data_IF_545770484879
#
_entry.id   IF_545770484879
#
_cell.length_a   1.000
_cell.length_b   1.000
_cell.length_c   1.000
_cell.angle_alpha   90.00
_cell.angle_beta   90.00
_cell.angle_gamma   90.00
#
_symmetry.space_group_name_H-M   'P 1'
#
loop_
_entity.id
_entity.type
_entity.pdbx_description
1 polymer ?
#
# COMPACT_ATOMS: atom_id res chain seq x y z
N UNK A 1 -17.09 -18.92 -5.51
CA UNK A 1 -16.00 -20.00 -5.85
C UNK A 1 -15.96 -20.51 -7.75
N UNK A 2 -14.79 -20.12 -8.02
CA UNK A 2 -14.74 -20.65 -9.43
C UNK A 2 -14.58 -19.86 -10.63
N UNK A 3 -14.64 -18.42 -10.50
CA UNK A 3 -14.72 -17.43 -11.53
C UNK A 3 -13.26 -16.84 -12.18
N UNK A 4 -12.38 -16.85 -11.31
CA UNK A 4 -11.22 -16.42 -11.24
C UNK A 4 -9.90 -16.88 -10.73
N UNK A 5 -9.50 -18.16 -10.72
CA UNK A 5 -8.35 -18.91 -9.94
C UNK A 5 -6.99 -18.27 -10.32
N UNK A 6 -7.02 -17.05 -11.17
CA UNK A 6 -5.69 -16.41 -11.22
C UNK A 6 -6.06 -14.72 -9.75
N UNK A 7 -7.29 -14.64 -9.57
CA UNK A 7 -7.29 -13.77 -8.72
C UNK A 7 -6.41 -14.05 -6.76
N UNK A 8 -6.20 -15.31 -7.09
CA UNK A 8 -5.28 -15.89 -5.84
C UNK A 8 -3.81 -15.40 -6.13
N UNK A 9 -3.63 -15.07 -7.49
CA UNK A 9 -2.01 -14.73 -7.74
C UNK A 9 -2.00 -13.27 -7.65
N UNK A 10 -3.01 -12.49 -7.62
CA UNK A 10 -3.43 -11.29 -8.37
C UNK A 10 -3.28 -10.69 -6.77
N UNK A 11 -3.68 -11.39 -5.74
CA UNK A 11 -3.73 -11.02 -4.10
C UNK A 11 -2.70 -11.06 -3.61
N UNK A 12 -1.87 -12.45 -4.15
CA UNK A 12 -0.40 -13.09 -3.65
C UNK A 12 0.11 -11.34 -3.98
N UNK A 13 0.10 -11.13 -4.92
CA UNK A 13 1.03 -10.15 -5.62
C UNK A 13 0.92 -8.81 -4.89
N UNK A 14 -0.61 -8.18 -4.46
CA UNK A 14 -0.62 -6.94 -3.80
C UNK A 14 -0.13 -7.25 -2.37
N UNK A 15 -0.33 -8.51 -1.89
CA UNK A 15 -0.25 -8.19 -0.39
C UNK A 15 1.91 -8.52 -0.40
N UNK A 16 2.58 -9.15 -1.65
CA UNK A 16 4.06 -9.23 -1.70
C UNK A 16 4.40 -7.50 -1.88
N UNK A 17 3.29 -6.59 -2.79
CA UNK A 17 4.17 -5.19 -2.52
C UNK A 17 3.55 -4.51 -1.58
N UNK A 18 2.34 -4.67 -0.70
CA UNK A 18 2.28 -4.26 0.25
C UNK A 18 3.30 -4.63 1.65
N UNK A 19 4.18 -5.79 1.47
CA UNK A 19 4.71 -6.21 2.82
C UNK A 19 6.52 -5.17 2.38
N UNK A 20 6.85 -5.62 0.70
CA UNK A 20 7.90 -4.59 0.48
C UNK A 20 8.10 -3.11 0.43
N UNK A 21 6.88 -2.75 0.46
CA UNK A 21 6.79 -1.44 1.13
C UNK A 21 6.84 -1.29 2.60
N UNK A 22 5.86 -2.08 2.81
CA UNK A 22 6.48 -1.45 4.33
C UNK A 22 7.80 -1.33 4.93
N UNK A 23 8.65 -2.48 4.46
CA UNK A 23 9.78 -3.29 5.01
C UNK A 23 10.78 -1.75 4.83
N UNK A 24 10.38 -0.68 3.31
CA UNK A 24 11.50 0.12 2.69
C UNK A 24 11.09 1.50 3.39
N UNK A 25 9.45 1.48 4.00
CA UNK A 25 9.43 2.42 4.85
C UNK A 25 10.07 2.77 5.91
N UNK A 26 10.19 1.51 6.41
CA UNK A 26 10.44 1.87 8.01
C UNK A 26 12.04 2.01 8.02
N UNK A 27 12.56 1.43 6.64
CA UNK A 27 14.03 1.64 6.61
C UNK A 27 14.71 3.04 6.54
N UNK A 28 13.91 3.51 5.70
CA UNK A 28 13.71 5.12 5.69
C UNK A 28 13.08 6.08 6.60
N UNK A 29 12.41 5.80 7.55
CA UNK A 29 11.79 6.22 8.46
C UNK A 29 12.64 7.59 9.40
N UNK A 30 13.35 7.19 9.86
CA UNK A 30 14.73 8.05 10.22
C UNK A 30 15.21 9.44 9.53
N UNK A 31 15.53 8.86 8.20
CA UNK A 31 15.53 10.17 7.18
C UNK A 31 14.43 10.67 6.85
N UNK A 32 13.29 10.07 7.00
CA UNK A 32 12.14 10.71 6.65
C UNK A 32 11.86 11.83 7.77
N UNK A 33 11.90 11.65 9.07
CA UNK A 33 11.63 12.07 10.27
C UNK A 33 12.62 13.53 10.11
N UNK A 34 13.98 13.02 9.55
CA UNK A 34 14.72 14.40 9.81
C UNK A 34 14.49 15.31 8.22
N UNK A 35 13.84 14.82 7.59
CA UNK A 35 13.71 15.60 5.95
C UNK A 35 12.15 16.39 6.44
N UNK A 36 11.82 15.93 7.31
CA UNK A 36 10.22 16.23 7.60
C UNK A 36 10.34 17.59 8.78
N UNK A 37 11.58 17.56 9.44
CA UNK A 37 11.68 18.08 10.46
C UNK A 37 12.11 19.33 9.78
N UNK A 38 13.26 19.70 9.31
CA UNK A 38 13.79 20.56 8.28
C UNK A 38 12.69 21.20 7.60
N UNK A 39 11.74 20.60 7.52
CA UNK A 39 10.87 21.39 6.58
C UNK A 39 9.62 22.14 7.22
N UNK A 40 9.57 21.33 8.40
CA UNK A 40 9.06 22.38 9.27
C UNK A 40 9.18 23.67 10.25
N UNK A 41 10.37 23.64 10.14
CA UNK A 41 11.68 24.44 10.45
C UNK A 41 11.43 25.35 9.33
N UNK A 42 11.66 25.24 8.26
CA UNK A 42 11.72 26.38 6.96
C UNK A 42 10.05 26.80 7.21
N UNK A 43 8.94 26.15 7.36
CA UNK A 43 7.54 26.92 7.34
C UNK A 43 7.43 27.56 8.41
N UNK A 44 7.88 27.26 9.70
CA UNK A 44 8.19 28.09 11.26
C UNK A 44 8.60 29.67 11.28
N UNK A 45 9.88 29.39 10.07
CA UNK A 45 10.49 30.67 10.05
C UNK A 45 9.91 31.67 9.68
N UNK A 46 9.91 32.93 10.35
CA UNK A 46 8.91 33.99 10.18
C UNK A 46 9.97 34.54 8.43
N UNK A 47 9.08 34.14 7.49
CA UNK A 47 8.98 34.49 6.28
C UNK A 47 8.64 36.03 6.43
N UNK A 48 10.16 36.45 5.93
CA UNK A 48 10.34 37.82 5.41
C UNK A 48 9.31 37.59 3.96
N UNK A 49 8.05 38.96 4.67
CA UNK A 49 6.66 38.84 3.31
C UNK A 49 7.40 39.69 2.43
N UNK A 50 8.48 39.19 1.45
CA UNK A 50 8.53 39.52 0.06
C UNK A 50 6.93 39.54 -0.18
N UNK A 51 6.36 39.94 -0.51
CA UNK A 51 5.35 40.64 -0.86
C UNK A 51 5.71 40.02 -2.05
N UNK A 52 4.90 38.68 -3.17
CA UNK A 52 4.73 38.65 -4.24
C UNK A 52 4.03 39.65 -4.80
N UNK A 53 4.65 41.24 -4.89
CA UNK A 53 3.56 41.49 -6.04
C UNK A 53 3.13 40.86 -7.45
N UNK A 54 2.41 40.94 -7.55
CA UNK A 54 1.83 40.66 -9.04
C UNK A 54 2.38 41.70 -9.83
N UNK A 55 3.43 41.21 -10.69
CA UNK A 55 3.86 42.13 -11.94
C UNK A 55 2.59 42.06 -12.62
N UNK A 56 2.05 42.94 -12.37
CA UNK A 56 0.81 43.52 -13.46
C UNK A 56 1.90 44.52 -14.68
N UNK A 57 2.45 43.19 -15.22
CA UNK A 57 3.56 43.44 -16.38
C UNK A 57 2.53 43.64 -17.51
N UNK A 58 2.31 45.04 -17.77
CA UNK A 58 1.46 45.06 -19.34
C UNK A 58 2.50 44.21 -20.08
N UNK A 59 1.18 43.52 -21.41
CA UNK A 59 1.55 42.87 -22.16
C UNK A 59 3.03 43.68 -23.30
N UNK A 60 3.32 45.08 -23.66
CA UNK A 60 4.08 45.42 -23.70
C UNK A 60 5.61 45.97 -23.56
N UNK A 61 5.60 45.47 -22.45
CA UNK A 61 7.08 45.18 -22.33
C UNK A 61 7.84 44.09 -22.56
N UNK A 62 7.29 43.55 -22.72
CA UNK A 62 8.08 42.06 -23.64
C UNK A 62 8.65 42.33 -25.29
N UNK A 63 8.60 43.48 -25.80
CA UNK A 63 8.88 43.69 -27.23
C UNK A 63 10.01 44.36 -27.05
N UNK A 64 10.63 44.89 -26.10
CA UNK A 64 11.66 45.91 -25.89
C UNK A 64 12.65 45.04 -25.10
N UNK A 65 13.08 44.42 -25.43
CA UNK A 65 14.84 43.45 -24.60
C UNK A 65 15.39 43.77 -24.28
N UNK A 66 15.26 44.79 -23.08
CA UNK A 66 15.88 44.88 -21.94
C UNK A 66 16.02 44.14 -20.67
N UNK A 67 16.08 42.59 -20.25
CA UNK A 67 16.67 42.34 -19.26
C UNK A 67 17.60 42.82 -18.44
N UNK A 68 17.15 43.58 -17.73
CA UNK A 68 18.17 44.64 -16.54
C UNK A 68 18.06 43.26 -15.40
N UNK A 69 19.01 42.91 -15.33
CA UNK A 69 19.34 41.90 -13.65
C UNK A 69 19.26 42.69 -13.12
N UNK A 70 17.86 42.46 -11.93
CA UNK A 70 17.99 43.04 -10.16
C UNK A 70 18.72 42.10 -9.91
N UNK A 71 19.35 43.17 -8.96
CA UNK A 71 20.60 43.02 -7.96
C UNK A 71 20.21 41.75 -7.27
N UNK A 72 20.54 40.60 -6.94
CA UNK A 72 19.98 39.70 -5.94
C UNK A 72 20.56 40.53 -4.25
N UNK A 73 20.29 40.88 -4.04
CA UNK A 73 20.41 41.56 -2.54
C UNK A 73 21.43 40.10 -1.82
N UNK A 74 22.41 40.04 -1.87
CA UNK A 74 23.15 39.49 -0.94
C UNK A 74 22.88 39.48 0.76
N UNK A 75 22.61 38.64 1.27
CA UNK A 75 22.24 38.64 2.75
C UNK A 75 23.70 39.20 3.67
N UNK A 76 23.55 40.22 4.72
CA UNK A 76 24.84 40.95 5.48
C UNK A 76 25.05 39.42 6.06
N UNK A 77 26.17 39.77 6.62
CA UNK A 77 26.84 38.73 7.56
C UNK A 77 25.87 38.73 8.77
N UNK A 78 25.21 39.65 9.69
CA UNK A 78 24.83 39.75 10.47
C UNK A 78 23.06 39.41 10.07
N UNK A 79 22.92 39.31 9.40
CA UNK A 79 21.15 38.80 8.69
C UNK A 79 21.38 37.50 8.76
N UNK A 80 22.57 37.19 8.59
CA UNK A 80 22.76 35.27 7.90
C UNK A 80 22.59 34.81 9.34
N UNK A 81 23.44 35.44 10.30
CA UNK A 81 23.58 34.80 11.56
C UNK A 81 22.51 35.42 12.51
N UNK A 82 21.68 36.02 12.40
CA UNK A 82 20.59 35.63 12.47
C UNK A 82 19.67 34.54 12.15
N UNK A 83 19.74 34.53 10.83
CA UNK A 83 18.88 33.69 10.32
C UNK A 83 18.95 31.97 11.20
N UNK A 84 20.23 32.11 11.05
CA UNK A 84 20.97 30.35 11.25
C UNK A 84 20.53 30.38 12.61
N UNK A 85 20.36 31.54 13.73
CA UNK A 85 20.25 31.42 15.09
C UNK A 85 18.93 31.01 15.71
N UNK A 86 17.83 31.93 14.29
CA UNK A 86 16.63 32.13 14.42
C UNK A 86 16.46 30.05 14.01
N UNK A 87 16.94 29.93 12.94
CA UNK A 87 16.49 28.04 12.54
C UNK A 87 16.94 27.35 13.88
N UNK A 88 17.66 27.25 14.34
CA UNK A 88 18.70 26.97 15.21
C UNK A 88 17.27 26.28 16.65
N UNK A 89 17.09 27.92 17.22
CA UNK A 89 16.29 28.04 18.21
C UNK A 89 15.07 27.45 18.13
N UNK A 90 14.28 27.10 16.58
CA UNK A 90 13.20 26.71 16.08
C UNK A 90 13.14 25.15 15.72
N UNK A 91 14.48 24.67 15.86
CA UNK A 91 14.55 23.32 15.55
C UNK A 91 14.79 22.68 17.00
N UNK A 92 15.64 23.46 17.89
CA UNK A 92 15.67 22.98 19.56
C UNK A 92 14.09 22.67 19.53
N UNK A 93 13.20 23.88 19.66
CA UNK A 93 11.72 23.91 20.28
C UNK A 93 11.20 22.25 19.80
N UNK A 94 10.99 22.42 18.52
CA UNK A 94 10.33 21.40 17.83
C UNK A 94 11.27 19.70 18.11
N UNK A 95 12.51 19.91 18.44
CA UNK A 95 12.43 18.33 18.40
C UNK A 95 12.55 18.60 20.26
N UNK A 96 12.08 19.14 20.77
CA UNK A 96 12.01 19.24 22.12
C UNK A 96 10.47 19.34 22.77
N UNK A 97 9.62 19.32 21.67
CA UNK A 97 7.78 19.45 21.64
C UNK A 97 7.34 20.34 21.95
N UNK A 98 7.82 21.68 22.43
CA UNK A 98 7.59 22.91 22.80
C UNK A 98 6.37 23.45 21.84
N UNK A 99 6.63 22.80 20.31
CA UNK A 99 5.73 23.76 19.48
C UNK A 99 4.95 22.72 18.99
N UNK A 100 4.45 21.53 19.48
CA UNK A 100 3.26 20.86 18.64
C UNK A 100 1.77 20.90 18.12
N UNK A 101 1.42 21.92 19.40
CA UNK A 101 0.27 22.29 19.52
C UNK A 101 0.36 23.94 18.39
N UNK A 102 1.32 24.25 18.08
CA UNK A 102 1.51 25.38 17.17
C UNK A 102 1.02 25.09 15.64
N UNK A 103 -0.06 26.15 15.46
CA UNK A 103 -0.83 26.07 13.86
C UNK A 103 0.41 26.35 12.61
N UNK A 104 -0.01 25.64 12.12
CA UNK A 104 1.04 25.84 10.73
C UNK A 104 0.45 25.86 9.31
N UNK A 105 0.25 26.08 8.34
CA UNK A 105 -0.28 25.92 6.65
C UNK A 105 0.93 25.13 6.16
N UNK A 106 0.33 24.03 6.00
CA UNK A 106 0.69 23.56 5.38
C UNK A 106 0.15 22.96 3.91
N UNK A 107 0.39 23.14 2.76
CA UNK A 107 0.23 22.44 1.18
C UNK A 107 -0.37 21.10 1.29
N UNK A 108 -0.86 20.44 1.51
CA UNK A 108 -1.51 18.79 1.44
C UNK A 108 -2.18 18.62 -0.23
N UNK A 109 -1.91 17.76 -0.87
CA UNK A 109 -2.27 16.54 -1.71
C UNK A 109 -3.75 16.58 -1.33
N UNK A 110 -4.87 16.53 -2.45
CA UNK A 110 -6.07 16.33 -1.90
C UNK A 110 -5.61 14.45 -2.79
N UNK A 111 -6.28 13.93 -1.98
CA UNK A 111 -6.65 12.49 -2.28
C UNK A 111 -7.83 12.17 -3.05
N UNK A 112 -7.93 12.37 -4.14
CA UNK A 112 -8.97 12.40 -4.65
C UNK A 112 -10.10 11.21 -4.19
N UNK A 113 -10.71 10.96 -3.12
CA UNK A 113 -11.67 10.05 -2.51
C UNK A 113 -13.24 10.25 -3.27
N UNK A 114 -13.24 9.35 -4.17
CA UNK A 114 -14.47 9.21 -4.96
C UNK A 114 -14.99 10.35 -4.63
N UNK A 115 -15.32 11.49 -6.05
CA UNK A 115 -16.35 11.87 -6.45
C UNK A 115 -17.51 10.61 -6.84
N UNK A 116 -18.61 10.32 -6.35
CA UNK A 116 -19.32 9.34 -6.61
C UNK A 116 -20.43 10.41 -7.03
N UNK A 117 -20.02 10.19 -8.54
CA UNK A 117 -21.03 11.13 -9.55
C UNK A 117 -21.70 10.02 -9.94
N UNK A 118 -22.31 9.58 -8.31
CA UNK A 118 -23.54 8.23 -8.38
C UNK A 118 -25.02 9.08 -9.34
N UNK A 119 -24.70 10.08 -9.81
CA UNK A 119 -26.17 10.89 -10.23
C UNK A 119 -25.93 11.14 -11.58
N UNK A 120 -25.84 10.46 -12.22
CA UNK A 120 -25.49 10.26 -13.49
C UNK A 120 -25.88 9.00 -14.30
N UNK A 121 -25.45 7.93 -13.49
CA UNK A 121 -25.65 6.34 -13.99
C UNK A 121 -24.88 5.64 -14.73
N UNK A 122 -23.31 6.03 -14.55
CA UNK A 122 -22.14 5.98 -15.34
C UNK A 122 -21.60 5.06 -14.06
N UNK A 123 -21.46 4.50 -13.86
CA UNK A 123 -20.67 3.29 -13.30
C UNK A 123 -19.35 2.69 -13.87
N UNK A 124 -18.49 3.82 -14.46
CA UNK A 124 -17.06 4.05 -14.98
C UNK A 124 -16.00 4.75 -13.86
N UNK A 125 -15.21 3.72 -13.19
CA UNK A 125 -14.22 4.72 -12.34
C UNK A 125 -13.66 5.35 -13.22
N UNK A 126 -14.05 6.64 -13.58
CA UNK A 126 -12.72 7.79 -14.05
C UNK A 126 -11.73 8.25 -13.64
N UNK A 127 -11.64 7.83 -12.02
CA UNK A 127 -10.87 8.34 -11.68
C UNK A 127 -9.15 7.30 -11.80
N UNK A 128 -9.79 6.31 -12.12
CA UNK A 128 -8.17 5.40 -12.61
C UNK A 128 -7.82 5.95 -14.03
N UNK A 129 -9.12 6.13 -14.54
CA UNK A 129 -8.66 6.35 -16.00
C UNK A 129 -7.69 7.71 -16.52
N UNK A 130 -7.99 8.58 -15.82
CA UNK A 130 -7.74 9.96 -15.69
C UNK A 130 -7.17 10.21 -14.50
N UNK A 131 -6.71 9.60 -13.73
CA UNK A 131 -5.88 10.13 -12.42
C UNK A 131 -4.36 10.30 -12.90
N UNK A 132 -3.66 9.71 -13.64
CA UNK A 132 -2.36 10.00 -13.91
C UNK A 132 -2.77 11.77 -14.67
N UNK A 133 -3.22 11.29 -15.00
CA UNK A 133 -3.30 13.22 -16.42
C UNK A 133 -3.52 14.47 -15.47
N UNK A 134 -4.73 14.43 -14.50
CA UNK A 134 -4.36 15.45 -13.95
C UNK A 134 -3.94 15.86 -12.89
N UNK A 135 -3.68 17.39 -12.86
CA UNK A 135 -2.25 17.78 -11.59
C UNK A 135 -2.75 17.83 -10.39
N UNK A 136 -2.07 16.90 -9.37
CA UNK A 136 -2.83 16.61 -7.82
C UNK A 136 -2.80 18.28 -7.66
N UNK A 137 -3.89 18.40 -7.27
CA UNK A 137 -4.46 20.00 -6.79
C UNK A 137 -4.45 19.77 -4.81
N UNK A 138 -3.04 20.86 -4.96
CA UNK A 138 -2.76 20.72 -3.74
C UNK A 138 -3.63 21.98 -2.50
N UNK A 139 -4.49 21.59 -1.67
CA UNK A 139 -4.94 22.24 -0.60
C UNK A 139 -4.18 23.07 0.66
N UNK A 140 -3.71 24.24 0.28
CA UNK A 140 -3.03 24.71 1.95
C UNK A 140 -4.61 24.17 3.35
N UNK A 141 -3.50 23.34 4.18
CA UNK A 141 -4.78 23.04 5.35
C UNK A 141 -4.01 23.84 6.64
N UNK A 142 -4.55 24.68 7.40
CA UNK A 142 -4.19 24.58 8.98
C UNK A 142 -4.38 23.18 9.78
N UNK A 143 -3.14 23.35 10.42
CA UNK A 143 -2.92 22.39 11.32
C UNK A 143 -1.93 22.45 12.47
N UNK A 144 -2.41 21.91 13.09
CA UNK A 144 -1.17 21.31 14.37
C UNK A 144 0.06 21.09 13.88
N UNK A 145 1.10 21.14 14.94
CA UNK A 145 2.77 20.85 14.07
C UNK A 145 3.06 19.17 14.39
N UNK A 146 1.77 18.73 15.25
CA UNK A 146 1.98 17.44 15.62
C UNK A 146 1.68 16.41 14.52
N UNK A 147 0.67 16.93 13.78
CA UNK A 147 -0.21 16.42 12.51
C UNK A 147 0.65 16.74 11.15
N UNK A 148 0.86 17.95 11.31
CA UNK A 148 1.70 18.73 10.06
C UNK A 148 3.07 17.52 10.27
N UNK A 149 3.99 17.33 11.00
CA UNK A 149 4.85 16.06 11.45
C UNK A 149 4.44 14.86 10.99
N UNK A 150 3.48 14.21 11.13
CA UNK A 150 2.81 13.10 10.49
C UNK A 150 2.84 12.96 9.09
N UNK A 151 2.06 13.84 8.08
CA UNK A 151 2.12 14.28 7.00
C UNK A 151 3.36 14.45 6.46
N UNK A 152 4.59 14.90 6.39
CA UNK A 152 5.62 15.52 6.15
C UNK A 152 6.31 14.50 6.19
N UNK A 153 6.33 13.58 7.42
CA UNK A 153 7.04 12.39 7.73
C UNK A 153 6.88 11.30 6.57
N UNK A 154 5.41 11.61 6.19
CA UNK A 154 4.82 9.90 5.26
C UNK A 154 5.04 10.93 4.02
N UNK A 155 5.07 12.05 2.95
CA UNK A 155 5.39 12.64 2.09
C UNK A 155 6.82 12.39 2.00
N UNK A 156 8.18 12.54 2.91
CA UNK A 156 9.46 12.30 2.64
C UNK A 156 9.50 11.15 2.69
N UNK A 157 9.09 9.97 3.04
CA UNK A 157 9.15 8.07 3.12
C UNK A 157 8.88 8.05 1.66
N UNK A 158 7.71 8.55 1.18
CA UNK A 158 6.96 7.98 -0.25
C UNK A 158 7.82 8.54 -1.35
N UNK A 159 8.52 9.68 -0.83
CA UNK A 159 9.69 10.18 -1.91
C UNK A 159 11.07 9.23 -1.80
N UNK A 160 11.30 9.10 -0.84
CA UNK A 160 12.54 8.03 -0.60
C UNK A 160 12.22 6.71 -1.38
N UNK A 161 11.44 6.12 -1.53
CA UNK A 161 10.90 4.75 -2.14
C UNK A 161 11.07 5.13 -3.49
N UNK A 162 11.52 3.77 -3.95
CA UNK A 162 11.40 3.89 -5.38
C UNK A 162 10.40 2.97 -6.20
N UNK A 163 9.93 3.06 -6.05
CA UNK A 163 8.32 1.98 -6.74
C UNK A 163 8.54 0.95 -7.63
N UNK A 164 9.58 1.51 -8.65
CA UNK A 164 10.00 0.40 -9.36
C UNK A 164 11.01 -0.61 -8.63
N UNK A 165 11.47 -0.30 -8.01
CA UNK A 165 12.39 -1.41 -7.28
C UNK A 165 11.70 -2.15 -6.19
N UNK A 166 10.51 -1.71 -5.71
CA UNK A 166 9.45 -2.30 -4.46
C UNK A 166 9.02 -2.81 -5.38
N UNK A 167 8.44 -2.70 -6.47
CA UNK A 167 7.45 -3.72 -7.44
C UNK A 167 8.68 -4.48 -8.07
N UNK A 168 9.38 -4.83 -8.60
CA UNK A 168 10.48 -5.43 -8.77
C UNK A 168 10.64 -6.73 -7.84
N UNK A 169 10.89 -6.40 -6.61
CA UNK A 169 11.63 -7.08 -5.37
C UNK A 169 10.00 -7.75 -5.04
N UNK A 170 9.32 -7.02 -4.87
CA UNK A 170 7.61 -7.82 -4.58
C UNK A 170 7.48 -8.85 -5.57
N UNK A 171 7.59 -8.54 -7.08
CA UNK A 171 7.25 -9.75 -7.79
C UNK A 171 8.20 -10.90 -7.52
N UNK A 172 9.50 -10.69 -7.72
CA UNK A 172 10.52 -11.51 -7.54
C UNK A 172 10.23 -12.48 -5.74
N UNK A 173 9.78 -11.70 -4.83
CA UNK A 173 9.64 -12.95 -3.82
C UNK A 173 8.11 -13.28 -3.94
N UNK A 174 6.99 -12.85 -4.75
CA UNK A 174 6.05 -13.24 -5.17
C UNK A 174 6.48 -15.00 -6.07
N UNK A 175 7.06 -14.52 -7.11
CA UNK A 175 7.69 -16.02 -7.62
C UNK A 175 8.23 -16.78 -6.59
N UNK A 176 9.01 -16.58 -5.66
CA UNK A 176 10.07 -17.53 -5.48
C UNK A 176 9.75 -17.73 -3.73
N UNK A 177 8.88 -17.15 -3.24
CA UNK A 177 8.96 -17.11 -1.89
C UNK A 177 7.03 -17.62 -1.49
N UNK A 178 6.03 -17.62 -2.42
CA UNK A 178 4.68 -17.06 -2.73
C UNK A 178 4.37 -18.59 -2.10
N UNK A 179 3.09 -18.30 -0.86
CA UNK A 179 2.53 -19.55 -0.47
C UNK A 179 0.89 -19.27 -0.45
N UNK A 180 0.57 -20.00 -1.19
CA UNK A 180 -0.91 -19.88 -1.75
C UNK A 180 -1.65 -21.06 -1.09
N UNK A 181 -2.13 -20.66 -0.15
CA UNK A 181 -3.56 -21.63 0.40
C UNK A 181 -4.74 -21.55 -0.22
N UNK A 182 -4.88 -22.64 -0.35
CA UNK A 182 -6.76 -23.42 -0.68
C UNK A 182 -7.33 -24.27 -0.25
N UNK A 183 -8.20 -23.50 0.84
CA UNK A 183 -9.22 -24.02 1.78
C UNK A 183 -10.07 -24.45 1.02
N UNK A 184 -10.63 -25.69 1.85
CA UNK A 184 -12.23 -26.34 1.61
C UNK A 184 -12.39 -27.35 -0.04
N UNK A 185 -10.89 -27.61 -0.09
CA UNK A 185 -10.59 -28.36 -1.52
C UNK A 185 -11.93 -29.38 -1.86
N UNK A 186 -12.16 -30.21 -0.62
CA UNK A 186 -13.15 -31.08 -0.42
C UNK A 186 -14.61 -30.56 -1.00
N UNK A 187 -14.75 -29.22 -0.81
CA UNK A 187 -16.40 -29.01 -1.68
C UNK A 187 -16.03 -29.27 -3.40
N UNK A 188 -14.68 -28.91 -4.40
CA UNK A 188 -15.05 -29.34 -5.34
C UNK A 188 -14.21 -30.87 -5.83
N UNK A 189 -14.02 -32.05 -5.05
CA UNK A 189 -13.79 -32.77 -5.02
C UNK A 189 -14.91 -33.97 -5.44
N UNK A 190 -15.23 -35.19 -5.88
CA UNK A 190 -16.59 -35.75 -6.18
C UNK A 190 -16.86 -35.88 -7.52
N UNK A 191 -17.53 -36.98 -8.22
CA UNK A 191 -18.25 -36.75 -9.64
C UNK A 191 -19.67 -36.17 -9.54
N UNK A 192 -20.05 -35.49 -10.47
CA UNK A 192 -21.26 -34.95 -10.73
C UNK A 192 -22.13 -35.91 -10.76
N UNK A 193 -23.32 -35.78 -9.46
CA UNK A 193 -24.55 -36.54 -9.49
C UNK A 193 -25.32 -35.99 -10.85
N UNK A 194 -25.50 -36.64 -11.65
CA UNK A 194 -26.71 -36.50 -12.73
C UNK A 194 -27.63 -35.85 -12.03
N UNK A 195 -28.69 -34.26 -12.26
CA UNK A 195 -29.53 -33.87 -11.60
C UNK A 195 -29.69 -32.61 -10.65
N UNK A 196 -28.33 -31.63 -11.05
CA UNK A 196 -28.29 -30.35 -10.63
C UNK A 196 -28.53 -29.50 -12.10
N UNK A 197 -28.90 -28.22 -11.70
CA UNK A 197 -29.27 -27.31 -13.08
C UNK A 197 -27.64 -26.56 -13.36
N UNK A 198 -27.59 -25.57 -13.92
CA UNK A 198 -26.09 -24.81 -14.54
C UNK A 198 -25.22 -24.18 -13.57
N UNK A 199 -25.44 -25.38 -12.76
CA UNK A 199 -23.43 -25.14 -11.45
C UNK A 199 -22.69 -25.18 -12.40
N UNK A 200 -21.30 -24.46 -11.70
CA UNK A 200 -19.95 -24.20 -12.07
C UNK A 200 -20.18 -25.82 -12.43
N UNK A 201 -19.16 -26.67 -12.85
CA UNK A 201 -18.80 -28.19 -12.98
C UNK A 201 -17.75 -27.90 -11.84
N UNK A 202 -17.90 -29.26 -10.65
CA UNK A 202 -16.95 -29.03 -10.02
C UNK A 202 -15.69 -29.36 -10.18
N UNK A 203 -15.26 -30.74 -11.15
CA UNK A 203 -14.24 -31.36 -12.16
C UNK A 203 -13.87 -29.70 -13.21
N UNK A 204 -14.44 -28.87 -13.53
CA UNK A 204 -14.25 -27.43 -14.01
C UNK A 204 -13.14 -26.56 -13.29
N UNK A 205 -13.96 -26.01 -12.02
CA UNK A 205 -12.88 -25.48 -10.85
C UNK A 205 -11.52 -26.01 -11.14
N UNK A 206 -11.35 -27.76 -10.39
CA UNK A 206 -10.47 -28.11 -10.41
C UNK A 206 -9.43 -28.31 -11.79
N UNK A 207 -9.64 -28.49 -13.16
CA UNK A 207 -9.18 -27.35 -13.81
C UNK A 207 -9.18 -26.25 -14.12
N UNK A 208 -9.25 -25.78 -13.63
CA UNK A 208 -9.11 -24.04 -14.06
C UNK A 208 -7.64 -23.65 -12.30
N UNK A 209 -7.89 -24.16 -11.45
CA UNK A 209 -6.87 -24.54 -10.89
C UNK A 209 -5.62 -24.77 -11.14
N UNK A 210 -5.77 -26.01 -11.89
CA UNK A 210 -4.58 -27.01 -12.40
C UNK A 210 -3.21 -25.73 -13.41
N UNK A 211 -3.31 -25.01 -13.62
CA UNK A 211 -2.53 -24.42 -14.88
C UNK A 211 -1.81 -23.54 -13.51
N UNK A 212 -2.31 -22.95 -12.93
CA UNK A 212 -1.79 -22.14 -11.74
C UNK A 212 -1.05 -23.27 -10.77
N UNK A 213 -1.39 -24.28 -10.28
CA UNK A 213 -0.13 -25.43 -9.87
C UNK A 213 1.03 -25.82 -10.80
N UNK A 214 0.62 -26.51 -11.91
CA UNK A 214 1.63 -26.57 -12.75
C UNK A 214 2.92 -25.72 -13.16
N UNK A 215 2.48 -24.27 -12.79
CA UNK A 215 3.16 -23.70 -13.42
C UNK A 215 2.57 -22.76 -14.40
N UNK A 216 2.38 -21.48 -14.39
CA UNK A 216 1.92 -20.65 -15.53
C UNK A 216 2.26 -19.14 -15.21
N UNK A 217 1.85 -17.95 -16.29
CA UNK A 217 2.48 -16.75 -16.16
C UNK A 217 0.66 -16.27 -15.74
N UNK A 218 0.79 -15.51 -14.88
CA UNK A 218 -0.34 -14.82 -14.58
C UNK A 218 0.06 -13.04 -14.79
N UNK A 219 -1.00 -12.01 -15.19
CA UNK A 219 -1.01 -11.24 -15.70
C UNK A 219 -1.75 -10.29 -14.49
N UNK A 220 -0.87 -9.60 -13.53
CA UNK A 220 -1.26 -8.92 -12.82
C UNK A 220 -0.76 -7.12 -13.04
N UNK A 221 -1.80 -6.03 -12.18
CA UNK A 221 -1.19 -4.91 -12.63
C UNK A 221 -0.34 -4.18 -12.50
N UNK A 222 1.18 -5.11 -11.58
CA UNK A 222 2.08 -4.63 -11.54
C UNK A 222 3.17 -5.68 -12.50
N UNK A 223 2.21 -6.42 -13.59
CA UNK A 223 3.23 -7.42 -14.27
C UNK A 223 3.12 -8.71 -14.05
N UNK A 224 3.52 -9.83 -15.16
CA UNK A 224 3.20 -10.79 -15.12
C UNK A 224 3.97 -11.44 -13.62
N UNK A 225 3.87 -12.53 -13.51
CA UNK A 225 4.15 -13.35 -12.22
C UNK A 225 3.89 -14.69 -12.36
N UNK A 226 5.22 -15.39 -12.80
CA UNK A 226 5.14 -17.09 -12.77
C UNK A 226 4.73 -17.26 -11.50
N UNK A 227 4.22 -18.98 -11.27
CA UNK A 227 3.73 -19.98 -10.17
C UNK A 227 4.66 -21.24 -10.16
N UNK A 228 5.78 -21.11 -10.87
CA UNK A 228 6.66 -22.44 -10.56
C UNK A 228 7.25 -22.25 -9.21
N UNK A 229 7.41 -21.93 -8.66
CA UNK A 229 8.15 -21.86 -7.88
C UNK A 229 7.63 -21.12 -6.63
N UNK A 230 6.07 -21.02 -6.51
CA UNK A 230 4.74 -21.36 -5.70
C UNK A 230 4.60 -22.19 -4.64
N UNK A 231 4.63 -22.31 -3.39
CA UNK A 231 3.97 -23.51 -2.67
C UNK A 231 2.30 -22.92 -2.38
N UNK A 232 1.65 -24.45 -2.82
CA UNK A 232 0.83 -24.38 -3.01
C UNK A 232 0.33 -25.54 -1.76
N UNK A 233 -0.95 -24.87 -0.77
CA UNK A 233 -1.01 -25.69 0.41
C UNK A 233 -2.71 -26.30 -0.07
N UNK A 234 -3.30 -27.78 0.11
CA UNK A 234 -4.68 -27.24 0.10
C UNK A 234 -5.17 -28.17 1.62
N UNK A 235 -6.15 -27.46 1.66
CA UNK A 235 -6.72 -28.04 2.85
C UNK A 235 -8.57 -28.56 2.99
N UNK A 236 -9.04 -29.77 3.45
CA UNK A 236 -10.31 -30.17 3.35
C UNK A 236 -10.21 -30.62 4.43
N UNK A 237 -11.76 -31.17 4.65
CA UNK A 237 -12.24 -31.65 5.90
C UNK A 237 -12.74 -33.41 5.61
N UNK A 238 -12.76 -33.34 4.30
CA UNK A 238 -13.18 -34.73 3.46
C UNK A 238 -14.16 -35.53 4.03
N UNK A 239 -15.38 -34.83 4.96
CA UNK A 239 -15.94 -36.09 5.33
C UNK A 239 -16.95 -36.77 4.49
N UNK A 240 -17.25 -35.97 3.54
CA UNK A 240 -18.04 -36.86 2.24
C UNK A 240 -17.25 -37.47 1.20
N UNK A 241 -16.45 -36.45 0.97
CA UNK A 241 -15.39 -37.11 -0.66
C UNK A 241 -14.05 -37.64 0.28
N UNK A 242 -13.15 -38.14 -0.71
CA UNK A 242 -12.29 -38.47 -0.58
C UNK A 242 -11.16 -37.75 -1.21
N UNK A 243 -9.84 -37.55 -1.13
CA UNK A 243 -8.83 -37.40 -1.73
C UNK A 243 -8.68 -37.72 -3.27
N UNK A 244 -8.90 -38.93 -3.28
CA UNK A 244 -8.88 -39.83 -4.38
C UNK A 244 -10.51 -39.25 -5.47
N UNK A 245 -10.94 -38.74 -4.83
CA UNK A 245 -12.09 -37.71 -5.89
C UNK A 245 -12.34 -36.69 -6.49
N UNK A 246 -10.67 -36.37 -6.37
CA UNK A 246 -9.98 -35.14 -7.30
C UNK A 246 -9.67 -36.22 -8.29
N UNK A 247 -9.51 -34.87 -9.38
CA UNK A 247 -9.09 -35.64 -10.65
C UNK A 247 -7.21 -35.71 -10.54
N UNK A 248 -7.23 -37.16 -11.06
CA UNK A 248 -5.75 -37.56 -11.14
C UNK A 248 -5.11 -36.59 -11.50
N UNK A 249 -5.22 -35.67 -12.46
CA UNK A 249 -3.97 -34.55 -12.86
C UNK A 249 -3.33 -33.86 -11.29
N UNK A 250 -4.84 -33.23 -11.23
CA UNK A 250 -4.46 -32.52 -9.29
C UNK A 250 -3.96 -33.07 -8.35
N UNK A 251 -4.22 -34.45 -7.83
CA UNK A 251 -3.49 -35.17 -7.35
C UNK A 251 -2.33 -35.60 -7.51
N UNK A 252 -1.60 -35.60 -8.50
CA UNK A 252 -0.31 -35.48 -8.89
C UNK A 252 0.40 -34.31 -8.66
N UNK A 253 -0.39 -32.76 -8.42
CA UNK A 253 0.58 -31.58 -8.11
C UNK A 253 0.39 -31.85 -6.39
N UNK A 254 -0.65 -32.55 -5.65
CA UNK A 254 -0.29 -32.26 -4.30
C UNK A 254 0.17 -34.06 -4.06
N UNK A 255 1.61 -34.07 -3.72
CA UNK A 255 1.70 -35.97 -3.48
C UNK A 255 1.90 -35.85 -1.99
N UNK A 256 1.95 -34.89 -1.37
CA UNK A 256 1.81 -34.47 0.19
C UNK A 256 1.08 -34.65 0.53
N UNK A 257 0.42 -35.78 1.37
CA UNK A 257 -0.85 -35.84 2.33
C UNK A 257 -0.73 -35.55 3.55
N UNK A 258 -0.71 -34.95 4.48
CA UNK A 258 -0.80 -35.29 5.83
C UNK A 258 -2.39 -35.12 6.23
N UNK A 259 -2.84 -35.73 6.88
CA UNK A 259 -4.06 -36.02 7.75
C UNK A 259 -3.60 -35.64 9.43
N UNK A 260 -4.36 -34.70 9.80
CA UNK A 260 -4.44 -33.76 11.25
C UNK A 260 -5.05 -35.11 12.45
N UNK A 261 -4.40 -35.18 13.40
CA UNK A 261 -5.41 -35.27 14.30
C UNK A 261 -6.59 -34.61 14.79
N UNK A 262 -7.82 -35.22 15.85
CA UNK A 262 -8.56 -34.64 16.27
C UNK A 262 -8.04 -33.66 17.80
N UNK A 263 -8.53 -32.97 18.15
CA UNK A 263 -8.29 -31.55 19.11
C UNK A 263 -8.52 -32.30 20.13
N UNK A 264 -7.79 -32.88 21.03
CA UNK A 264 -7.98 -33.05 22.49
C UNK A 264 -8.87 -31.73 23.35
N UNK A 265 -9.39 -32.15 24.51
CA UNK A 265 -9.62 -31.06 25.36
C UNK A 265 -8.37 -29.83 25.89
N UNK A 266 -7.26 -30.96 26.21
CA UNK A 266 -5.66 -29.96 26.78
C UNK A 266 -5.31 -28.73 25.09
N UNK A 267 -5.54 -29.82 24.13
CA UNK A 267 -5.41 -28.44 23.00
C UNK A 267 -6.56 -27.14 22.83
N UNK A 268 -7.84 -27.42 22.87
CA UNK A 268 -8.84 -26.35 23.25
C UNK A 268 -8.41 -25.61 24.47
N UNK A 269 -8.03 -26.25 25.24
CA UNK A 269 -7.78 -24.85 26.48
C UNK A 269 -6.78 -24.03 25.86
N UNK A 270 -5.44 -24.89 25.23
CA UNK A 270 -3.97 -23.70 24.99
C UNK A 270 -4.60 -22.78 23.77
N UNK A 271 -5.92 -23.32 22.81
CA UNK A 271 -6.19 -22.58 21.74
C UNK A 271 -7.11 -21.27 22.48
N UNK A 272 -7.43 -21.33 23.38
CA UNK A 272 -8.19 -20.09 24.03
C UNK A 272 -7.47 -19.20 24.75
N UNK A 273 -6.19 -19.82 25.11
CA UNK A 273 -5.37 -18.72 25.88
C UNK A 273 -3.68 -18.73 24.86
N UNK A 274 -3.08 -19.23 24.41
CA UNK A 274 -1.97 -19.38 24.19
C UNK A 274 -1.85 -18.32 22.85
N UNK A 275 -2.71 -17.98 21.95
CA UNK A 275 -2.65 -17.23 20.53
C UNK A 275 -2.74 -15.42 20.77
N UNK A 276 -1.77 -14.76 20.30
CA UNK A 276 -1.85 -13.55 20.83
C UNK A 276 -3.09 -12.98 20.51
N UNK A 277 -4.35 -13.24 19.33
CA UNK A 277 -5.42 -13.08 19.48
C UNK A 277 -6.68 -13.81 19.93
N UNK A 278 -6.57 -14.64 20.95
CA UNK A 278 -6.95 -15.83 22.23
C UNK A 278 -8.12 -14.81 22.14
N UNK A 279 -9.25 -15.39 22.08
CA UNK A 279 -10.79 -14.94 22.56
C UNK A 279 -10.65 -14.28 24.12
N UNK A 280 -10.08 -15.04 25.12
CA UNK A 280 -9.89 -14.73 26.72
C UNK A 280 -9.19 -13.78 26.38
N UNK A 281 -7.79 -13.20 25.97
CA UNK A 281 -6.92 -12.25 25.68
C UNK A 281 -8.06 -10.85 25.43
N UNK A 282 -8.96 -11.30 24.45
CA UNK A 282 -9.49 -9.53 23.81
C UNK A 282 -11.03 -9.72 24.60
N UNK A 283 -11.14 -10.46 25.44
CA UNK A 283 -12.19 -10.28 26.53
C UNK A 283 -11.85 -9.54 27.54
N UNK A 284 -10.44 -10.15 28.26
CA UNK A 284 -9.76 -9.07 29.30
C UNK A 284 -9.35 -8.10 28.87
N UNK A 285 -9.12 -7.70 27.71
CA UNK A 285 -8.51 -6.33 27.23
C UNK A 285 -9.88 -5.21 26.84
N UNK A 286 -11.31 -5.60 26.71
CA UNK A 286 -12.24 -4.71 26.79
C UNK A 286 -13.22 -4.53 28.41
#
# INVERSE_FOLDING_TARGET
>A
VGRDVESMIRDLTEAAIRIVKEERLQSVQEKAEQAATERLVDLLMPQNQKKQQPSGGTPLASIFGAAIPSPQKSMTEEEKDEYYSTRSSIAFQLNSGLLENQIVELEVEESQNNMNMSAMGIDMNMGDLLGPLMPKRKKLRKMPVSDARRVLTAEEADKLIDMDEVTREALLRAENHGIVFIDEIDKIAGRQNAGSGPDVSREGVQRDILPIVEGSTVMTKYGPVKTDYMLFIAAGAFHVSKVEDLIPELQGRFPVVVSLDSLTAEDFARILVEPDNAITKQYTAL
#
